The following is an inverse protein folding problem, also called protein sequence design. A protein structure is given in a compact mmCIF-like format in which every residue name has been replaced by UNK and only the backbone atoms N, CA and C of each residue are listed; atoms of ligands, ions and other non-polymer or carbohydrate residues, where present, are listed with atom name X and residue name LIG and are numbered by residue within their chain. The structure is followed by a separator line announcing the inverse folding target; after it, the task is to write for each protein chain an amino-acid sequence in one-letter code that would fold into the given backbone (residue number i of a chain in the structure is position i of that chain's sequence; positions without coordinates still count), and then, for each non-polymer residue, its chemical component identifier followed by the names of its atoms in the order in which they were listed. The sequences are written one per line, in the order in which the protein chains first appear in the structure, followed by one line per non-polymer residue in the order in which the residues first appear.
data_IF_632149938790
#
_entry.id   IF_632149938790
#
_cell.length_a   1.000
_cell.length_b   1.000
_cell.length_c   1.000
_cell.angle_alpha   90.00
_cell.angle_beta   90.00
_cell.angle_gamma   90.00
#
_symmetry.space_group_name_H-M   'P 1'
#
loop_
_entity.id
_entity.type
_entity.pdbx_description
1 polymer ?
#
# COMPACT_ATOMS: atom_id res chain seq x y z
N UNK A 1 66.45 -42.12 -0.14
CA UNK A 1 65.15 -42.82 0.52
C UNK A 1 64.13 -42.36 -0.21
N UNK A 2 63.31 -42.97 -0.67
CA UNK A 2 62.23 -42.28 -1.21
C UNK A 2 60.87 -42.98 -0.64
N UNK A 3 59.44 -42.22 -0.40
CA UNK A 3 58.53 -42.83 0.20
C UNK A 3 57.74 -41.79 -1.06
N UNK A 4 56.89 -43.14 -1.81
CA UNK A 4 55.87 -43.27 -2.49
C UNK A 4 54.78 -42.53 -1.92
N UNK A 5 53.48 -41.56 -3.04
CA UNK A 5 52.33 -41.37 -2.55
C UNK A 5 51.40 -42.56 -3.10
N UNK A 6 50.12 -42.85 -2.46
CA UNK A 6 49.11 -43.17 -2.84
C UNK A 6 48.33 -43.15 -4.28
N UNK A 7 47.86 -44.03 -4.66
CA UNK A 7 46.98 -43.01 -5.99
C UNK A 7 45.49 -42.43 -5.73
N UNK A 8 45.25 -41.85 -6.42
CA UNK A 8 43.99 -41.88 -6.61
C UNK A 8 42.39 -42.65 -6.84
N UNK A 9 41.76 -42.32 -5.95
CA UNK A 9 40.34 -43.53 -6.23
C UNK A 9 39.49 -42.27 -6.81
N UNK A 10 39.28 -42.59 -8.00
CA UNK A 10 37.66 -41.94 -8.54
C UNK A 10 36.48 -43.04 -7.94
N UNK A 11 35.95 -42.16 -7.23
CA UNK A 11 34.52 -42.42 -6.66
C UNK A 11 33.59 -42.16 -7.88
N UNK A 12 33.03 -43.17 -8.53
CA UNK A 12 31.98 -42.96 -9.38
C UNK A 12 30.84 -43.09 -8.72
N UNK A 13 29.68 -41.94 -9.07
CA UNK A 13 28.29 -42.46 -8.86
C UNK A 13 27.45 -42.59 -9.75
N UNK A 14 27.32 -44.52 -9.54
CA UNK A 14 25.91 -44.80 -10.48
C UNK A 14 24.80 -44.20 -9.24
N UNK A 15 24.10 -43.14 -10.42
CA UNK A 15 22.89 -42.89 -10.29
C UNK A 15 21.30 -44.05 -10.71
N UNK A 16 21.54 -44.73 -10.36
CA UNK A 16 19.81 -44.78 -10.82
C UNK A 16 18.92 -45.34 -9.98
N UNK A 17 17.81 -45.51 -9.87
CA UNK A 17 16.28 -45.74 -9.33
C UNK A 17 15.82 -45.91 -7.78
N UNK A 18 15.70 -44.54 -7.27
CA UNK A 18 14.11 -44.58 -6.56
C UNK A 18 13.17 -43.33 -6.25
N UNK A 19 12.32 -43.97 -7.41
CA UNK A 19 11.23 -43.16 -7.83
C UNK A 19 9.91 -44.32 -7.49
N UNK A 20 10.11 -44.77 -6.44
CA UNK A 20 8.62 -45.73 -6.57
C UNK A 20 8.00 -44.94 -5.55
N UNK A 21 6.77 -44.31 -5.73
CA UNK A 21 6.26 -43.30 -5.07
C UNK A 21 4.77 -44.30 -4.07
N UNK A 22 4.56 -44.79 -3.50
CA UNK A 22 3.69 -45.52 -2.86
C UNK A 22 2.87 -44.16 -2.36
N UNK A 23 1.07 -44.37 -2.76
CA UNK A 23 0.31 -43.34 -2.85
C UNK A 23 -0.70 -43.15 -1.39
N UNK A 24 -0.07 -44.14 -0.42
CA UNK A 24 -0.83 -43.93 1.33
C UNK A 24 -0.51 -43.08 2.39
N UNK A 25 0.05 -42.14 2.21
CA UNK A 25 0.30 -41.46 3.67
C UNK A 25 -0.13 -39.90 3.06
N UNK A 26 -1.41 -39.36 2.43
CA UNK A 26 -1.90 -38.22 2.96
C UNK A 26 -2.87 -38.02 3.75
N UNK A 27 -3.20 -38.14 4.65
CA UNK A 27 -4.50 -38.27 5.29
C UNK A 27 -4.89 -36.71 5.11
N UNK A 28 -6.32 -37.04 4.62
CA UNK A 28 -7.16 -36.22 4.57
C UNK A 28 -7.25 -35.27 5.41
N UNK A 29 -6.98 -33.76 5.25
CA UNK A 29 -7.36 -32.84 5.96
C UNK A 29 -8.43 -32.63 5.93
N UNK A 30 -9.52 -32.63 6.88
CA UNK A 30 -10.81 -32.04 6.80
C UNK A 30 -10.99 -30.82 6.24
N UNK A 31 -11.71 -30.87 4.93
CA UNK A 31 -12.35 -29.81 4.04
C UNK A 31 -12.53 -28.75 5.40
N UNK A 32 -12.54 -28.08 6.14
CA UNK A 32 -13.17 -26.65 6.03
C UNK A 32 -14.14 -25.74 5.68
N UNK A 33 -15.18 -26.28 5.45
CA UNK A 33 -16.67 -25.96 5.05
C UNK A 33 -16.78 -24.67 5.77
N UNK A 34 -16.31 -23.00 5.17
CA UNK A 34 -16.69 -22.39 5.32
C UNK A 34 -18.28 -21.94 5.18
N UNK A 35 -19.18 -21.83 6.58
CA UNK A 35 -20.17 -21.27 6.36
C UNK A 35 -20.63 -19.57 5.31
N UNK A 36 -21.53 -20.48 4.72
CA UNK A 36 -22.16 -19.47 3.67
C UNK A 36 -22.96 -18.11 4.86
N UNK A 37 -21.93 -16.69 4.91
CA UNK A 37 -22.61 -15.35 5.04
C UNK A 37 -23.83 -15.51 4.79
N UNK A 38 -24.38 -15.43 5.93
CA UNK A 38 -25.82 -14.79 5.64
C UNK A 38 -25.32 -13.08 4.62
N UNK A 39 -26.61 -13.10 3.76
CA UNK A 39 -27.02 -11.73 3.16
C UNK A 39 -26.49 -10.41 4.19
N UNK A 40 -25.34 -9.48 5.14
CA UNK A 40 -25.60 -8.86 5.88
C UNK A 40 -26.12 -6.90 5.23
N UNK A 41 -26.88 -7.26 6.04
CA UNK A 41 -27.82 -5.56 5.79
C UNK A 41 -26.51 -4.56 5.82
N UNK A 42 -26.42 -3.50 4.77
CA UNK A 42 -25.57 -2.69 4.75
C UNK A 42 -25.84 -1.08 6.05
N UNK A 43 -25.91 -1.79 6.83
CA UNK A 43 -26.07 -0.95 8.13
C UNK A 43 -25.33 -0.78 9.26
N UNK A 44 -24.42 -1.16 9.39
CA UNK A 44 -22.74 -1.11 10.04
C UNK A 44 -21.68 -0.64 10.30
N UNK A 45 -21.91 0.60 9.09
CA UNK A 45 -20.44 1.63 9.16
C UNK A 45 -20.59 2.89 10.11
N UNK A 46 -20.35 2.35 11.48
CA UNK A 46 -20.38 3.78 12.59
C UNK A 46 -19.11 4.10 12.43
N UNK A 47 -18.14 3.97 12.06
CA UNK A 47 -16.57 4.13 11.80
C UNK A 47 -16.38 5.82 10.89
N UNK A 48 -17.29 5.46 9.71
CA UNK A 48 -17.01 6.71 8.91
C UNK A 48 -18.81 7.32 8.92
N UNK A 49 -18.95 7.97 10.45
CA UNK A 49 -19.94 9.11 10.75
C UNK A 49 -19.82 9.97 10.06
N UNK A 50 -18.91 10.29 9.30
CA UNK A 50 -18.70 11.94 8.28
C UNK A 50 -19.61 11.53 6.87
N UNK A 51 -18.94 10.97 6.62
CA UNK A 51 -19.21 10.44 4.84
C UNK A 51 -20.95 9.61 4.97
N UNK A 52 -21.15 8.96 6.26
CA UNK A 52 -23.22 8.29 5.81
C UNK A 52 -23.56 8.99 6.40
N UNK A 53 -23.36 10.48 7.05
CA UNK A 53 -24.60 11.18 7.16
C UNK A 53 -25.41 12.46 6.18
N UNK A 54 -24.10 12.33 5.04
CA UNK A 54 -24.04 13.27 3.89
C UNK A 54 -25.07 12.08 2.81
N UNK A 55 -24.77 10.99 2.83
CA UNK A 55 -25.70 9.46 2.35
C UNK A 55 -26.65 9.52 2.24
N UNK A 56 -27.45 9.00 3.79
CA UNK A 56 -28.52 9.18 4.22
C UNK A 56 -29.92 10.43 3.93
N UNK A 57 -29.16 11.53 3.92
CA UNK A 57 -30.14 12.94 3.32
C UNK A 57 -30.64 12.60 2.29
N UNK A 58 -29.40 12.23 1.11
CA UNK A 58 -30.49 11.88 -0.49
C UNK A 58 -31.23 10.57 -1.01
N UNK A 59 -31.22 9.56 0.10
CA UNK A 59 -31.47 8.44 -0.59
C UNK A 59 -32.93 8.23 -0.36
N UNK A 60 -33.65 8.55 -1.48
CA UNK A 60 -35.25 8.09 -1.36
C UNK A 60 -35.43 6.39 -1.75
N UNK A 61 -35.89 5.65 -1.09
CA UNK A 61 -36.27 4.23 -0.71
C UNK A 61 -36.34 3.56 -2.24
N UNK A 62 -36.92 4.53 -3.45
CA UNK A 62 -37.86 4.03 -4.54
C UNK A 62 -36.83 4.12 -5.70
N UNK A 63 -35.63 4.76 -5.53
CA UNK A 63 -34.96 4.36 -6.87
C UNK A 63 -34.02 3.71 -7.13
N UNK A 64 -34.05 2.63 -6.41
CA UNK A 64 -32.97 1.63 -6.53
C UNK A 64 -33.57 0.09 -7.60
N UNK A 65 -34.14 0.02 -7.69
CA UNK A 65 -34.66 -1.21 -8.84
C UNK A 65 -34.45 -0.80 -10.03
N UNK A 66 -33.89 0.52 -10.73
CA UNK A 66 -33.72 0.78 -12.60
C UNK A 66 -32.27 0.92 -12.97
N UNK A 67 -31.54 0.62 -12.39
CA UNK A 67 -29.76 0.48 -13.25
C UNK A 67 -29.53 -0.32 -13.95
N UNK A 68 -30.49 -0.07 -14.99
CA UNK A 68 -30.17 -1.22 -16.16
C UNK A 68 -28.69 -0.91 -16.79
N UNK A 69 -27.70 -1.89 -17.20
CA UNK A 69 -26.50 -2.07 -18.33
C UNK A 69 -26.30 -1.09 -18.76
N UNK A 70 -27.34 -0.57 -19.29
CA UNK A 70 -27.63 0.27 -20.73
C UNK A 70 -26.55 1.60 -20.49
N UNK A 71 -26.93 1.96 -19.21
CA UNK A 71 -26.26 3.69 -18.85
C UNK A 71 -24.78 3.28 -18.78
N UNK A 72 -24.15 2.01 -18.63
CA UNK A 72 -22.63 2.09 -18.36
C UNK A 72 -22.00 2.40 -20.06
N UNK A 73 -22.79 1.51 -20.72
CA UNK A 73 -22.52 1.82 -22.19
C UNK A 73 -22.67 3.46 -22.92
N UNK A 74 -23.56 3.67 -22.25
CA UNK A 74 -23.74 5.48 -22.87
C UNK A 74 -22.53 6.21 -22.10
N UNK A 75 -22.15 5.87 -21.25
CA UNK A 75 -21.12 6.56 -20.43
C UNK A 75 -19.30 6.69 -21.20
N UNK A 76 -19.22 5.87 -22.31
CA UNK A 76 -18.06 5.45 -23.21
C UNK A 76 -17.64 6.09 -24.09
N UNK A 77 -19.21 6.87 -24.45
CA UNK A 77 -18.97 7.81 -25.71
C UNK A 77 -19.51 9.17 -25.89
N UNK A 78 -19.35 9.79 -24.53
CA UNK A 78 -19.23 11.00 -24.10
C UNK A 78 -18.05 11.54 -23.49
N UNK A 79 -16.64 11.55 -23.87
CA UNK A 79 -14.98 11.94 -23.70
C UNK A 79 -15.01 12.98 -24.43
N UNK A 80 -15.48 14.17 -24.88
CA UNK A 80 -15.28 15.14 -24.79
C UNK A 80 -15.88 16.48 -24.00
N UNK A 81 -15.80 16.18 -22.98
CA UNK A 81 -16.04 17.34 -21.60
C UNK A 81 -15.07 18.07 -21.27
N UNK A 82 -15.31 19.05 -22.01
CA UNK A 82 -14.06 20.19 -22.16
C UNK A 82 -13.82 20.97 -20.59
N UNK A 83 -12.14 20.76 -20.04
CA UNK A 83 -11.88 21.16 -18.87
C UNK A 83 -12.66 22.24 -18.02
N UNK A 84 -13.70 22.57 -17.63
CA UNK A 84 -14.09 23.75 -16.76
C UNK A 84 -13.22 23.01 -15.59
N UNK A 85 -12.41 24.02 -15.29
CA UNK A 85 -11.45 24.20 -14.25
C UNK A 85 -12.74 25.01 -12.86
N UNK A 86 -12.94 24.56 -12.19
CA UNK A 86 -13.69 25.18 -10.97
C UNK A 86 -12.70 25.80 -10.13
N UNK A 87 -12.88 27.21 -9.96
CA UNK A 87 -12.09 28.12 -9.28
C UNK A 87 -11.46 27.15 -7.85
N UNK A 88 -10.84 27.34 -7.67
CA UNK A 88 -10.55 26.90 -5.97
C UNK A 88 -10.52 25.27 -5.88
N UNK A 89 -10.50 24.37 -6.93
CA UNK A 89 -10.13 23.29 -6.86
C UNK A 89 -8.65 22.61 -6.71
N UNK A 90 -8.14 21.57 -6.05
CA UNK A 90 -7.54 21.44 -5.74
C UNK A 90 -6.87 20.07 -6.47
N UNK A 91 -6.07 20.56 -7.86
CA UNK A 91 -5.46 19.30 -8.82
C UNK A 91 -4.57 18.13 -7.64
N UNK A 92 -5.31 17.46 -8.14
CA UNK A 92 -4.73 15.77 -8.19
C UNK A 92 -4.60 15.23 -9.09
N UNK A 93 -3.10 14.61 -9.07
CA UNK A 93 -2.87 13.66 -10.45
C UNK A 93 -3.29 11.99 -9.49
N UNK A 94 -4.12 11.40 -11.10
CA UNK A 94 -5.34 10.10 -10.35
C UNK A 94 -4.36 9.16 -11.95
N UNK A 95 -3.81 8.21 -11.39
CA UNK A 95 -2.97 7.46 -11.83
C UNK A 95 -4.22 5.24 -11.47
N UNK A 96 -5.37 5.58 -12.07
CA UNK A 96 -6.48 4.17 -12.06
C UNK A 96 -5.34 3.03 -11.70
N UNK A 97 -4.08 2.49 -12.63
CA UNK A 97 -3.58 1.77 -12.60
C UNK A 97 -3.95 0.26 -13.48
N UNK A 98 -3.56 -1.17 -12.88
CA UNK A 98 -4.20 -2.54 -13.43
C UNK A 98 -5.00 -2.54 -12.50
N UNK A 99 -5.78 -3.65 -13.31
CA UNK A 99 -6.82 -4.79 -12.87
C UNK A 99 -8.12 -3.64 -11.84
N UNK A 100 -8.02 -3.93 -11.07
CA UNK A 100 -9.15 -3.02 -10.69
C UNK A 100 -9.24 -1.73 -10.14
N UNK A 101 -7.99 -1.40 -10.50
CA UNK A 101 -7.71 0.04 -9.94
C UNK A 101 -8.58 1.04 -10.29
N UNK A 102 -9.26 1.22 -11.87
CA UNK A 102 -9.98 1.94 -12.02
C UNK A 102 -11.35 1.71 -11.56
N UNK A 103 -12.13 0.71 -10.86
CA UNK A 103 -13.02 0.32 -10.61
C UNK A 103 -13.36 0.92 -9.09
N UNK A 104 -11.97 1.14 -8.25
CA UNK A 104 -11.77 1.64 -7.41
C UNK A 104 -11.74 3.38 -7.26
N UNK A 105 -10.91 3.73 -8.05
CA UNK A 105 -10.98 5.13 -8.56
C UNK A 105 -12.74 5.96 -9.00
N UNK A 106 -12.97 4.97 -9.55
CA UNK A 106 -14.81 5.38 -9.87
C UNK A 106 -15.39 5.86 -8.53
N UNK A 107 -15.28 4.78 -7.70
CA UNK A 107 -15.53 4.32 -6.34
C UNK A 107 -15.39 6.63 -5.86
N UNK A 108 -13.89 6.27 -5.67
CA UNK A 108 -13.50 7.71 -5.24
C UNK A 108 -14.13 8.32 -5.89
N UNK A 109 -14.19 8.84 -6.98
CA UNK A 109 -14.96 10.07 -7.64
C UNK A 109 -16.04 10.37 -7.35
N UNK A 110 -17.12 9.39 -7.38
CA UNK A 110 -18.64 8.97 -7.26
C UNK A 110 -18.36 9.88 -5.73
N UNK A 111 -17.94 9.16 -4.73
CA UNK A 111 -18.01 9.70 -3.21
C UNK A 111 -17.86 11.25 -3.14
N UNK A 112 -16.43 11.71 -3.54
CA UNK A 112 -16.13 13.16 -4.53
C UNK A 112 -16.71 13.92 -4.70
N UNK A 113 -17.89 13.76 -5.89
CA UNK A 113 -18.73 14.17 -6.54
C UNK A 113 -20.29 14.69 -5.79
N UNK A 114 -20.28 13.23 -5.27
CA UNK A 114 -21.70 13.54 -4.26
C UNK A 114 -21.22 14.12 -2.68
N UNK A 115 -20.45 14.27 -2.38
CA UNK A 115 -20.26 15.11 -0.99
C UNK A 115 -19.39 17.06 -1.29
N UNK A 116 -19.25 16.86 -2.76
CA UNK A 116 -18.89 17.87 -3.14
C UNK A 116 -17.76 18.67 -3.03
N UNK A 117 -16.73 17.21 -2.55
CA UNK A 117 -15.11 17.54 -2.88
C UNK A 117 -14.61 18.63 -3.33
N UNK A 118 -13.92 19.79 -3.50
CA UNK A 118 -12.95 20.71 -4.48
C UNK A 118 -11.57 19.74 -4.74
N UNK A 119 -11.86 18.69 -5.72
CA UNK A 119 -10.80 18.22 -5.69
C UNK A 119 -11.00 17.97 -7.33
N UNK A 120 -10.26 18.64 -8.41
CA UNK A 120 -10.17 17.80 -9.88
C UNK A 120 -9.01 16.99 -10.28
N UNK A 121 -9.26 16.09 -10.85
CA UNK A 121 -8.26 14.79 -10.82
C UNK A 121 -7.80 14.96 -12.19
N UNK A 122 -6.78 15.02 -12.04
CA UNK A 122 -5.92 14.50 -13.45
C UNK A 122 -5.67 13.29 -13.46
N UNK A 123 -6.13 12.72 -14.60
CA UNK A 123 -6.19 10.99 -14.65
C UNK A 123 -5.17 11.06 -16.08
N UNK A 124 -4.21 10.29 -15.43
CA UNK A 124 -3.30 9.42 -16.49
C UNK A 124 -3.42 8.12 -16.34
N UNK A 125 -2.94 7.39 -17.70
CA UNK A 125 -2.57 5.87 -17.62
C UNK A 125 -1.36 5.69 -17.72
N UNK A 126 -1.18 4.51 -16.96
CA UNK A 126 0.54 4.07 -16.72
C UNK A 126 0.51 2.54 -16.59
N UNK A 127 0.40 1.78 -17.89
CA UNK A 127 0.13 0.39 -17.74
C UNK A 127 1.20 -0.85 -18.55
N UNK A 128 2.02 -1.03 -17.88
CA UNK A 128 2.93 -2.28 -18.17
C UNK A 128 2.15 -3.42 -19.27
N UNK A 129 0.89 -4.02 -18.47
CA UNK A 129 0.86 -5.37 -18.82
C UNK A 129 -0.58 -5.05 -20.36
N UNK A 130 -0.86 -3.86 -20.76
CA UNK A 130 -1.69 -3.17 -21.37
C UNK A 130 -0.71 -2.76 -23.11
N UNK A 131 0.59 -2.78 -22.82
CA UNK A 131 1.70 -2.71 -23.58
C UNK A 131 1.36 -0.47 -23.88
N UNK A 132 1.16 0.32 -22.63
CA UNK A 132 0.75 1.42 -22.71
C UNK A 132 1.84 2.30 -21.83
N UNK A 133 2.74 1.78 -21.60
CA UNK A 133 3.77 2.13 -20.69
C UNK A 133 4.53 2.60 -21.46
N UNK A 134 4.93 3.72 -21.82
CA UNK A 134 6.64 4.43 -22.61
C UNK A 134 7.15 5.83 -22.00
N UNK A 135 8.20 5.66 -22.11
CA UNK A 135 9.03 6.81 -21.75
C UNK A 135 8.03 7.97 -21.37
N UNK A 136 7.64 8.69 -22.82
CA UNK A 136 7.07 9.25 -22.70
C UNK A 136 5.57 9.74 -21.56
N UNK A 137 5.19 9.05 -21.80
CA UNK A 137 3.90 8.60 -20.97
C UNK A 137 4.46 8.56 -19.52
N UNK A 138 5.50 8.39 -18.74
CA UNK A 138 6.06 8.44 -17.64
C UNK A 138 6.53 9.50 -17.38
N UNK A 139 6.90 10.66 -18.28
CA UNK A 139 7.36 12.20 -18.33
C UNK A 139 6.08 12.75 -18.29
N UNK A 140 4.99 12.39 -18.54
CA UNK A 140 4.15 13.29 -18.55
C UNK A 140 3.10 13.20 -16.84
N UNK A 141 3.43 11.93 -16.62
CA UNK A 141 2.55 11.40 -15.18
C UNK A 141 3.71 12.02 -14.06
N UNK A 142 5.52 12.51 -14.60
CA UNK A 142 6.03 12.91 -13.75
C UNK A 142 5.72 14.54 -13.66
N UNK A 143 5.53 15.04 -14.96
CA UNK A 143 5.25 16.20 -14.97
C UNK A 143 3.96 16.67 -14.61
N UNK A 144 3.49 15.98 -14.11
CA UNK A 144 1.69 16.11 -14.01
C UNK A 144 1.39 16.03 -12.19
N UNK A 145 2.16 15.24 -11.67
CA UNK A 145 3.08 14.59 -10.36
C UNK A 145 3.72 15.66 -9.81
N UNK A 146 4.91 16.28 -10.35
CA UNK A 146 5.76 17.63 -10.09
C UNK A 146 4.90 19.02 -9.52
N UNK A 147 3.78 19.14 -10.74
CA UNK A 147 3.02 20.53 -10.89
C UNK A 147 1.72 20.27 -9.46
N UNK A 148 1.11 19.34 -9.36
CA UNK A 148 0.22 19.05 -8.58
C UNK A 148 0.63 18.39 -7.25
N UNK A 149 1.78 18.11 -6.97
CA UNK A 149 2.54 18.06 -5.35
C UNK A 149 2.20 16.74 -4.99
N UNK A 150 0.31 16.65 -5.33
CA UNK A 150 -0.12 15.19 -4.84
C UNK A 150 -0.87 14.56 -5.69
N UNK A 151 -0.45 13.52 -5.31
CA UNK A 151 -1.41 12.26 -5.74
C UNK A 151 -2.06 10.49 -5.27
N UNK A 152 -3.04 10.23 -6.46
CA UNK A 152 -3.84 9.14 -5.99
C UNK A 152 -3.52 8.19 -6.97
N UNK A 153 -3.02 6.84 -6.53
CA UNK A 153 -2.43 5.94 -7.38
C UNK A 153 -3.22 4.52 -7.03
N UNK A 154 -3.38 4.02 -8.06
CA UNK A 154 -3.96 2.05 -7.93
C UNK A 154 -3.01 1.63 -8.40
N UNK A 155 -2.75 0.33 -8.30
CA UNK A 155 -1.57 -0.68 -8.68
C UNK A 155 -1.05 -0.61 -9.90
N UNK A 156 -0.17 -0.53 -10.43
CA UNK A 156 0.77 -0.42 -11.19
C UNK A 156 1.04 -1.62 -11.16
N UNK A 157 0.73 -2.86 -12.16
CA UNK A 157 1.18 -3.79 -12.12
C UNK A 157 2.70 -4.27 -12.97
N UNK A 158 3.62 -4.95 -12.72
CA UNK A 158 4.37 -5.67 -12.79
C UNK A 158 4.83 -6.71 -13.02
N UNK A 159 4.62 -7.42 -14.09
CA UNK A 159 4.57 -8.34 -15.29
C UNK A 159 5.96 -9.30 -14.49
N UNK A 160 5.72 -10.51 -14.51
CA UNK A 160 6.95 -11.25 -13.94
C UNK A 160 8.03 -12.49 -15.06
N UNK A 161 7.58 -11.74 -16.30
CA UNK A 161 8.05 -12.34 -17.65
C UNK A 161 9.10 -10.72 -17.78
N UNK A 162 10.55 -11.14 -17.62
CA UNK A 162 11.45 -10.74 -18.52
C UNK A 162 11.48 -9.84 -19.63
N UNK A 163 11.12 -8.72 -19.75
CA UNK A 163 10.82 -8.09 -21.01
C UNK A 163 12.31 -7.48 -21.89
N UNK A 164 13.30 -7.71 -21.19
CA UNK A 164 14.22 -6.53 -21.15
C UNK A 164 15.11 -5.60 -20.94
N UNK A 165 13.51 -4.81 -19.84
CA UNK A 165 14.30 -4.30 -18.66
C UNK A 165 13.95 -4.86 -17.29
N UNK A 166 14.68 -4.71 -16.17
CA UNK A 166 14.88 -5.26 -15.02
C UNK A 166 13.96 -4.18 -14.01
N UNK A 167 13.93 -2.74 -14.41
CA UNK A 167 13.09 -1.73 -13.27
C UNK A 167 11.70 -1.39 -14.33
N UNK A 168 10.67 -1.95 -13.12
CA UNK A 168 9.48 -1.58 -13.47
C UNK A 168 9.25 -0.10 -13.72
N UNK A 169 8.17 0.33 -14.54
CA UNK A 169 7.59 1.59 -14.15
C UNK A 169 7.34 2.24 -13.09
N UNK A 170 6.50 1.24 -12.03
CA UNK A 170 6.34 1.84 -10.69
C UNK A 170 7.67 2.44 -10.04
N UNK A 171 8.49 1.56 -10.08
CA UNK A 171 10.02 1.56 -9.57
C UNK A 171 10.56 2.89 -9.91
N UNK A 172 10.54 3.28 -11.49
CA UNK A 172 10.93 4.24 -11.79
C UNK A 172 10.34 5.66 -11.36
N UNK A 173 8.75 5.78 -11.49
CA UNK A 173 8.52 6.82 -11.25
C UNK A 173 8.37 7.15 -9.48
N UNK A 174 8.50 5.80 -8.40
CA UNK A 174 9.08 5.98 -7.05
C UNK A 174 10.52 7.01 -7.04
N UNK A 175 11.60 6.46 -7.84
CA UNK A 175 12.74 6.86 -7.92
C UNK A 175 12.81 8.23 -8.37
N UNK A 176 12.37 8.55 -9.66
CA UNK A 176 11.99 9.84 -10.12
C UNK A 176 11.67 11.51 -9.33
N UNK A 177 10.59 10.65 -7.95
CA UNK A 177 9.94 11.46 -7.52
C UNK A 177 10.69 11.20 -5.70
N UNK A 178 11.82 10.93 -5.74
CA UNK A 178 12.13 10.22 -4.47
C UNK A 178 11.21 9.52 -3.32
N UNK A 179 10.31 9.23 -3.50
CA UNK A 179 8.87 8.58 -2.55
C UNK A 179 9.98 7.84 -1.80
N UNK A 180 10.51 8.43 -1.05
CA UNK A 180 11.71 7.12 0.27
C UNK A 180 10.65 6.61 1.41
N UNK A 181 9.95 7.29 2.17
CA UNK A 181 8.78 6.61 3.14
C UNK A 181 7.79 5.85 2.23
N UNK A 182 7.25 5.09 2.13
CA UNK A 182 5.97 4.24 2.70
C UNK A 182 5.44 4.22 3.74
N UNK A 183 4.15 4.90 4.34
CA UNK A 183 3.60 4.46 5.03
C UNK A 183 2.15 3.72 4.99
N UNK A 184 2.04 2.62 6.13
CA UNK A 184 0.91 1.83 5.81
C UNK A 184 0.25 1.47 7.32
N UNK A 185 -1.43 2.24 7.47
CA UNK A 185 -1.92 2.61 8.83
C UNK A 185 -2.92 1.29 8.68
N UNK A 186 -2.17 0.04 9.60
CA UNK A 186 -3.06 -1.03 9.83
C UNK A 186 -3.69 -0.75 10.84
N UNK A 187 -5.16 -0.72 11.00
CA UNK A 187 -6.10 -0.67 11.48
C UNK A 187 -7.51 -1.13 11.55
N UNK A 188 -8.19 -1.87 12.71
CA UNK A 188 -9.14 -3.01 12.86
C UNK A 188 -10.53 -1.39 12.01
N UNK A 189 -11.17 -2.09 11.65
CA UNK A 189 -12.27 -1.23 11.20
C UNK A 189 -13.63 -1.45 12.56
N UNK A 190 -14.17 -0.72 12.78
CA UNK A 190 -15.14 -0.76 13.56
C UNK A 190 -16.44 -1.86 13.02
N UNK A 191 -17.20 -2.92 13.89
CA UNK A 191 -17.97 -3.85 13.23
C UNK A 191 -17.08 -4.42 12.21
N UNK A 192 -15.72 -4.72 11.64
CA UNK A 192 -15.65 -5.63 10.96
C UNK A 192 -14.61 -6.59 12.03
N UNK A 193 -15.60 -8.12 11.69
CA UNK A 193 -14.94 -8.94 13.00
C UNK A 193 -13.66 -9.46 12.24
N UNK A 194 -12.14 -9.80 12.57
CA UNK A 194 -11.33 -10.33 12.74
C UNK A 194 -11.08 -11.34 14.02
N UNK A 195 -9.60 -11.84 13.53
CA UNK A 195 -9.32 -12.82 14.33
C UNK A 195 -8.55 -11.77 15.45
N UNK A 196 -7.61 -10.51 15.32
CA UNK A 196 -7.53 -9.50 16.50
C UNK A 196 -8.09 -8.33 16.15
N UNK A 197 -8.76 -8.05 17.32
CA UNK A 197 -9.66 -6.97 16.83
C UNK A 197 -9.16 -5.45 17.72
N UNK A 198 -9.55 -4.28 17.51
CA UNK A 198 -9.10 -3.11 17.94
C UNK A 198 -7.21 -2.92 17.65
N UNK A 199 -6.78 -3.84 16.59
CA UNK A 199 -5.27 -2.92 16.06
C UNK A 199 -5.00 -1.67 15.64
N UNK A 200 -3.93 -1.58 15.97
CA UNK A 200 -3.88 -0.02 15.52
C UNK A 200 -2.24 0.12 15.30
N UNK A 201 -1.37 -0.16 14.46
CA UNK A 201 0.11 -0.19 14.62
C UNK A 201 0.22 0.08 12.58
N UNK A 202 1.53 1.27 12.73
CA UNK A 202 2.20 1.65 11.33
C UNK A 202 3.20 1.20 11.23
N UNK A 203 3.13 0.81 9.69
CA UNK A 203 4.08 0.15 8.72
C UNK A 203 5.27 1.52 8.16
N UNK A 204 6.22 1.39 8.44
CA UNK A 204 7.58 2.92 7.84
C UNK A 204 8.34 2.04 6.88
N UNK A 205 8.20 2.14 5.91
CA UNK A 205 9.13 1.23 4.88
C UNK A 205 9.73 2.15 3.73
N UNK A 206 11.03 2.04 3.91
CA UNK A 206 12.35 2.14 3.24
C UNK A 206 11.67 2.09 1.41
N UNK A 207 11.60 2.51 0.66
CA UNK A 207 11.17 2.36 -0.80
C UNK A 207 12.33 2.87 -2.05
N UNK A 208 12.92 3.46 -1.61
CA UNK A 208 13.91 3.80 -3.13
C UNK A 208 15.52 2.81 -3.23
N UNK A 209 15.77 2.19 -2.67
CA UNK A 209 16.73 1.16 -2.18
C UNK A 209 16.31 -0.43 -1.80
N UNK A 210 17.60 -1.48 -1.72
CA UNK A 210 17.66 -2.70 -1.45
C UNK A 210 17.21 -3.00 -2.75
N UNK A 211 16.22 -4.30 -2.67
CA UNK A 211 16.31 -5.37 -3.76
C UNK A 211 15.30 -4.96 -4.52
N UNK A 212 14.08 -3.87 -4.26
CA UNK A 212 13.53 -3.36 -4.96
C UNK A 212 14.25 -2.75 -6.48
N UNK A 213 15.59 -2.57 -6.41
CA UNK A 213 16.48 -1.56 -7.28
C UNK A 213 16.92 -2.40 -8.58
N UNK A 214 16.62 -3.87 -8.94
CA UNK A 214 16.14 -4.42 -9.58
C UNK A 214 18.13 -4.77 -10.06
N UNK A 215 18.67 -5.25 -9.74
CA UNK A 215 20.24 -4.35 -9.75
C UNK A 215 20.75 -6.16 -9.97
N UNK A 216 20.54 -6.64 -10.87
CA UNK A 216 20.75 -8.39 -11.28
C UNK A 216 21.34 -8.26 -12.56
N UNK A 217 22.78 -9.07 -12.97
CA UNK A 217 22.86 -9.79 -13.84
C UNK A 217 23.45 -11.70 -13.85
N UNK A 218 23.43 -11.95 -14.95
CA UNK A 218 24.12 -12.64 -15.09
C UNK A 218 25.56 -12.95 -15.33
N UNK A 219 26.08 -13.18 -14.45
CA UNK A 219 27.64 -13.42 -14.55
C UNK A 219 28.39 -14.29 -15.66
N UNK A 220 27.81 -15.72 -15.73
CA UNK A 220 28.02 -17.01 -16.23
C UNK A 220 26.56 -17.60 -16.27
N UNK A 221 26.36 -18.14 -17.40
CA UNK A 221 25.33 -19.27 -17.95
C UNK A 221 24.42 -20.02 -16.52
N UNK A 222 23.51 -19.45 -16.18
CA UNK A 222 22.81 -19.95 -14.58
C UNK A 222 23.00 -19.41 -13.40
N UNK A 223 24.21 -18.56 -13.72
CA UNK A 223 24.43 -18.00 -12.46
C UNK A 223 23.96 -16.36 -12.49
N UNK A 224 23.13 -16.36 -11.56
CA UNK A 224 22.16 -14.70 -11.30
C UNK A 224 23.00 -14.41 -10.20
N UNK A 225 23.48 -13.25 -10.01
CA UNK A 225 24.06 -12.45 -9.13
C UNK A 225 23.20 -11.30 -8.98
N UNK A 226 22.64 -10.66 -7.50
CA UNK A 226 21.89 -9.84 -6.74
C UNK A 226 22.12 -9.00 -6.52
N UNK A 227 22.39 -7.68 -6.40
CA UNK A 227 22.81 -6.33 -5.16
C UNK A 227 22.28 -5.99 -5.02
N UNK A 228 21.95 -6.47 -3.38
CA UNK A 228 21.05 -5.26 -2.12
C UNK A 228 21.93 -4.09 -2.07
N UNK A 229 21.79 -2.63 -2.59
CA UNK A 229 22.33 -1.60 -2.13
C UNK A 229 21.86 -1.29 -0.73
N UNK A 230 22.59 -0.85 0.61
CA UNK A 230 22.35 -0.38 1.93
C UNK A 230 23.08 0.87 1.66
N UNK A 231 22.41 2.33 2.04
CA UNK A 231 23.09 3.16 2.08
C UNK A 231 23.26 4.13 4.03
N UNK A 232 24.15 4.70 3.87
CA UNK A 232 23.40 5.19 5.32
C UNK A 232 23.02 6.59 5.69
N UNK A 233 22.42 7.59 4.43
CA UNK A 233 22.09 8.60 4.47
C UNK A 233 20.84 8.27 4.05
N UNK A 234 20.25 7.26 3.29
CA UNK A 234 18.94 6.59 3.44
C UNK A 234 18.10 6.03 4.45
N UNK A 235 18.96 5.52 4.89
CA UNK A 235 18.90 4.48 6.47
C UNK A 235 18.79 5.47 7.79
N UNK A 236 19.31 6.74 7.74
CA UNK A 236 19.29 8.04 8.71
C UNK A 236 17.99 8.64 8.33
N UNK A 237 17.79 8.65 7.19
CA UNK A 237 16.56 9.39 6.73
C UNK A 237 15.10 8.62 7.00
N UNK A 238 15.32 7.48 6.59
CA UNK A 238 13.91 6.53 7.35
C UNK A 238 13.45 6.63 8.23
N UNK A 239 14.68 6.67 9.03
CA UNK A 239 15.03 5.82 10.74
C UNK A 239 14.40 7.52 11.32
N UNK A 240 14.85 9.03 11.13
CA UNK A 240 14.49 9.94 11.17
C UNK A 240 12.62 10.05 10.86
N UNK A 241 12.24 9.95 10.09
CA UNK A 241 11.15 10.05 9.38
C UNK A 241 10.31 9.27 10.17
N UNK A 242 10.42 8.01 10.67
CA UNK A 242 9.56 7.07 11.31
C UNK A 242 9.61 7.52 12.97
N UNK A 243 10.75 8.09 13.14
CA UNK A 243 10.50 8.72 15.04
C UNK A 243 9.44 10.17 14.62
N UNK A 244 9.99 11.26 13.90
CA UNK A 244 9.16 12.21 13.61
C UNK A 244 7.83 11.95 12.96
N UNK A 245 7.47 10.93 12.78
CA UNK A 245 6.24 10.57 12.40
C UNK A 245 5.88 9.85 13.28
N UNK A 246 6.03 9.17 14.59
CA UNK A 246 5.79 8.89 15.74
C UNK A 246 5.41 9.88 16.89
N UNK A 247 6.19 10.52 16.75
CA UNK A 247 6.17 12.07 17.94
C UNK A 247 5.00 12.60 17.32
N UNK A 248 5.20 13.01 15.93
CA UNK A 248 3.65 13.84 15.69
C UNK A 248 2.20 13.57 15.73
N UNK A 249 2.25 11.67 15.64
CA UNK A 249 1.24 10.88 15.87
C UNK A 249 1.10 10.52 17.33
N UNK A 250 1.88 10.90 18.11
CA UNK A 250 1.49 10.95 19.53
C UNK A 250 1.95 9.32 19.67
N UNK A 251 2.58 8.35 18.91
CA UNK A 251 2.92 6.93 19.34
C UNK A 251 3.98 6.91 20.44
N UNK A 252 4.21 5.56 20.79
CA UNK A 252 4.84 5.40 21.73
C UNK A 252 6.51 4.95 22.05
N UNK A 253 6.50 3.91 20.82
CA UNK A 253 7.01 2.85 20.32
C UNK A 253 7.65 2.57 19.04
N UNK A 254 8.51 2.91 18.85
CA UNK A 254 9.25 2.21 17.84
C UNK A 254 10.48 0.72 17.44
N UNK A 255 10.03 0.27 16.81
CA UNK A 255 10.77 -1.21 16.32
C UNK A 255 11.41 -1.27 15.26
N UNK A 256 12.46 -1.07 14.86
CA UNK A 256 13.52 -1.03 14.51
C UNK A 256 13.91 -3.08 13.60
N UNK A 257 13.28 -3.10 12.57
CA UNK A 257 12.60 -4.63 11.91
C UNK A 257 13.99 -5.21 10.91
N UNK A 258 14.90 -6.31 10.96
CA UNK A 258 15.91 -6.28 10.29
C UNK A 258 16.42 -7.28 9.96
N UNK A 259 17.29 -8.16 9.73
CA UNK A 259 18.16 -9.65 9.51
C UNK A 259 19.46 -9.19 9.32
N UNK A 260 20.10 -8.65 10.56
CA UNK A 260 21.72 -8.12 10.48
C UNK A 260 22.29 -9.27 11.29
N UNK A 261 21.42 -10.34 11.77
CA UNK A 261 22.45 -11.43 12.20
C UNK A 261 22.66 -12.38 10.87
N UNK A 262 22.34 -12.45 9.65
CA UNK A 262 22.89 -13.16 8.45
C UNK A 262 23.76 -11.68 7.29
N UNK A 263 22.70 -10.57 7.28
CA UNK A 263 23.22 -9.76 6.91
C UNK A 263 24.09 -8.44 7.22
N UNK A 264 24.53 -8.98 7.87
CA UNK A 264 25.82 -7.95 8.76
C UNK A 264 26.17 -6.40 8.65
N UNK A 265 26.49 -6.38 6.97
CA UNK A 265 27.31 -4.99 6.55
C UNK A 265 25.83 -4.66 6.09
N UNK A 266 24.86 -4.77 5.30
CA UNK A 266 24.11 -3.80 4.81
C UNK A 266 22.69 -3.56 5.81
N UNK A 267 21.92 -4.98 6.09
CA UNK A 267 20.95 -4.44 7.87
C UNK A 267 21.77 -4.29 8.42
N UNK A 268 23.01 -4.71 8.83
CA UNK A 268 23.75 -4.03 10.49
C UNK A 268 23.81 -2.48 10.41
N UNK A 269 24.03 -2.11 8.77
CA UNK A 269 23.94 -0.48 8.65
C UNK A 269 22.46 0.14 8.87
N UNK A 270 22.01 -0.60 8.14
CA UNK A 270 20.45 0.43 8.78
C UNK A 270 20.27 -0.16 10.05
N UNK A 271 20.28 -0.86 10.82
CA UNK A 271 20.15 -1.00 12.62
C UNK A 271 21.05 0.23 12.92
N UNK A 272 22.14 0.30 12.93
CA UNK A 272 22.83 1.11 13.58
C UNK A 272 22.39 2.41 13.26
N UNK A 273 21.91 2.90 11.93
CA UNK A 273 21.04 3.84 11.61
C UNK A 273 20.09 4.37 12.71
N UNK A 274 19.42 3.35 12.94
CA UNK A 274 17.96 3.77 13.58
C UNK A 274 18.54 3.72 14.94
N UNK A 275 19.38 3.30 15.22
CA UNK A 275 20.47 3.27 17.10
C UNK A 275 20.40 4.76 17.50
N UNK A 276 21.30 5.16 16.42
CA UNK A 276 21.76 6.92 16.06
C UNK A 276 21.08 8.04 16.03
N UNK A 277 19.78 7.35 15.19
CA UNK A 277 18.63 8.20 15.58
C UNK A 277 18.01 8.14 16.74
N UNK A 278 17.80 6.85 17.14
CA UNK A 278 16.66 6.78 18.40
C UNK A 278 17.44 7.30 19.76
N UNK A 279 19.06 7.33 19.67
CA UNK A 279 19.17 8.68 20.93
C UNK A 279 18.86 10.50 20.65
N UNK A 280 18.01 10.79 19.48
CA UNK A 280 17.81 11.87 19.42
C UNK A 280 16.28 12.35 20.20
N UNK A 281 15.63 11.12 20.36
CA UNK A 281 14.08 10.72 20.83
C UNK A 281 13.58 10.19 21.95
N UNK A 282 14.42 10.70 23.20
CA UNK A 282 14.47 9.97 23.95
C UNK A 282 12.95 9.65 24.84
N UNK A 283 12.05 10.04 24.61
CA UNK A 283 10.70 9.74 24.97
C UNK A 283 9.45 9.06 23.94
N UNK A 284 10.52 8.64 23.00
CA UNK A 284 10.13 7.43 22.36
C UNK A 284 10.90 5.94 22.59
N UNK A 285 9.90 5.10 23.16
CA UNK A 285 10.57 3.42 23.09
C UNK A 285 11.34 2.95 22.35
N UNK A 286 12.47 2.24 21.95
CA UNK A 286 13.43 2.10 20.95
C UNK A 286 13.61 0.61 20.69
N UNK A 287 13.16 -0.25 20.24
CA UNK A 287 13.52 -1.71 20.05
C UNK A 287 13.47 -2.45 18.34
N UNK A 288 14.28 -3.55 18.78
CA UNK A 288 14.89 -3.81 17.75
C UNK A 288 14.57 -5.42 17.36
N UNK A 289 14.38 -6.00 15.95
CA UNK A 289 13.56 -7.43 15.88
C UNK A 289 14.23 -8.05 14.66
N UNK A 290 14.23 -9.05 14.54
CA UNK A 290 14.65 -9.72 13.43
C UNK A 290 13.58 -9.92 12.80
N UNK A 291 13.36 -10.04 11.52
CA UNK A 291 12.33 -10.22 10.10
C UNK A 291 11.40 -11.43 10.58
N UNK A 292 12.34 -12.45 10.82
CA UNK A 292 11.30 -13.94 10.80
C UNK A 292 10.49 -13.70 12.22
N UNK A 293 11.05 -13.37 13.57
CA UNK A 293 10.38 -13.25 14.47
C UNK A 293 9.31 -12.17 14.32
N UNK A 294 9.82 -10.87 13.78
CA UNK A 294 8.34 -10.26 13.52
C UNK A 294 7.42 -10.36 12.70
N UNK A 295 7.77 -11.29 11.67
CA UNK A 295 6.43 -12.27 10.82
C UNK A 295 5.90 -13.15 12.17
N UNK A 296 6.49 -13.85 12.89
CA UNK A 296 5.79 -14.95 13.98
C UNK A 296 4.92 -14.01 15.00
N UNK A 297 5.56 -12.96 15.32
CA UNK A 297 5.33 -11.98 16.70
C UNK A 297 4.11 -11.56 15.93
N UNK A 298 4.05 -10.71 14.74
CA UNK A 298 3.02 -10.49 14.38
C UNK A 298 1.53 -11.35 14.04
N UNK A 299 1.43 -12.46 14.03
CA UNK A 299 0.55 -13.58 14.03
C UNK A 299 0.15 -13.46 15.25
N UNK A 300 0.95 -13.90 16.25
CA UNK A 300 0.75 -14.22 17.78
C UNK A 300 0.16 -13.36 18.48
N UNK A 301 1.24 -12.07 18.40
CA UNK A 301 0.72 -11.13 19.69
C UNK A 301 0.57 -9.86 18.46
N UNK A 302 -0.27 -9.32 17.85
CA UNK A 302 0.23 -7.95 17.20
C UNK A 302 0.06 -6.61 17.73
N UNK A 303 -0.79 -6.70 18.89
CA UNK A 303 -0.45 -5.55 20.29
C UNK A 303 0.78 -4.91 20.50
N UNK A 304 1.55 -5.54 20.57
CA UNK A 304 3.33 -5.00 21.09
C UNK A 304 3.90 -4.66 20.19
N UNK A 305 3.53 -4.39 19.32
CA UNK A 305 3.38 -3.17 18.09
C UNK A 305 3.01 -1.90 18.06
N UNK A 306 3.78 -0.43 17.87
CA UNK A 306 3.04 0.22 17.69
C UNK A 306 3.29 1.07 16.25
N UNK A 307 4.72 1.88 16.16
CA UNK A 307 5.58 1.86 14.91
C UNK A 307 6.57 0.83 14.61
N UNK A 308 6.47 0.32 13.61
CA UNK A 308 7.77 -0.20 12.71
C UNK A 308 8.18 0.23 11.89
N UNK A 309 9.76 0.25 11.77
CA UNK A 309 10.29 0.74 10.63
C UNK A 309 11.41 -0.13 9.73
N UNK A 310 11.67 -0.45 8.36
CA UNK A 310 12.16 -1.41 8.21
C UNK A 310 12.67 -1.26 6.34
N UNK A 311 13.46 -1.73 6.07
CA UNK A 311 14.02 -2.40 4.36
C UNK A 311 12.52 -2.04 3.82
N UNK A 312 13.23 -2.50 2.52
CA UNK A 312 12.15 -2.17 1.12
C UNK A 312 11.54 -3.81 1.03
N UNK A 313 11.89 -4.87 1.45
CA UNK A 313 11.52 -5.97 0.97
C UNK A 313 10.67 -6.12 2.12
N UNK A 314 11.54 -5.83 3.71
CA UNK A 314 10.73 -6.58 4.48
C UNK A 314 9.39 -5.95 4.84
N UNK A 315 9.41 -4.28 4.82
CA UNK A 315 7.87 -3.96 4.40
C UNK A 315 7.07 -3.96 3.53
N UNK A 316 7.04 -4.54 2.49
CA UNK A 316 6.40 -5.32 1.43
C UNK A 316 5.47 -6.48 1.73
N UNK A 317 6.34 -7.49 2.37
CA UNK A 317 6.06 -8.38 3.14
C UNK A 317 5.04 -8.19 4.24
N UNK A 318 5.45 -7.06 5.39
CA UNK A 318 5.01 -7.10 6.37
C UNK A 318 3.78 -5.92 6.32
N UNK A 319 3.59 -5.88 4.79
CA UNK A 319 1.94 -4.85 4.82
C UNK A 319 1.21 -5.43 4.49
N UNK A 320 1.50 -6.65 3.55
CA UNK A 320 0.53 -7.81 3.43
C UNK A 320 0.13 -8.38 4.18
N UNK A 321 0.84 -8.75 5.42
CA UNK A 321 0.64 -9.71 6.82
C UNK A 321 -0.14 -8.82 7.36
N UNK A 322 0.14 -7.93 7.89
CA UNK A 322 -0.70 -7.07 8.26
C UNK A 322 -1.90 -6.63 8.04
N UNK A 323 -2.19 -6.64 6.63
CA UNK A 323 -3.66 -5.92 5.75
C UNK A 323 -4.09 -7.50 6.53
N UNK A 324 -3.75 -8.95 6.19
CA UNK A 324 -4.41 -10.44 6.39
C UNK A 324 -4.97 -10.05 7.26
N UNK A 325 -4.24 -9.28 8.77
CA UNK A 325 -4.88 -9.39 10.09
C UNK A 325 -6.15 -8.74 10.29
N UNK A 326 -6.06 -7.57 9.51
CA UNK A 326 -7.49 -6.67 10.14
C UNK A 326 -8.39 -6.66 8.62
N UNK A 327 -8.27 -8.00 7.80
CA UNK A 327 -9.04 -8.29 6.87
C UNK A 327 -8.92 -7.94 5.60
N UNK A 328 -7.86 -8.16 5.24
CA UNK A 328 -7.05 -7.70 3.47
C UNK A 328 -6.32 -6.74 2.91
N UNK A 329 -6.18 -6.71 1.94
CA UNK A 329 -5.44 -5.32 1.16
C UNK A 329 -7.10 -4.82 1.02
N UNK A 330 -7.80 -4.52 0.69
CA UNK A 330 -9.17 -4.13 0.31
C UNK A 330 -9.41 -2.77 1.96
N UNK A 331 -8.74 -3.02 2.90
CA UNK A 331 -9.07 -2.69 3.85
C UNK A 331 -8.23 -1.36 4.44
N UNK A 332 -7.04 -1.59 3.96
CA UNK A 332 -5.67 -1.11 4.68
C UNK A 332 -5.50 0.05 3.61
N UNK A 333 -5.19 1.49 4.22
CA UNK A 333 -4.83 2.62 3.64
C UNK A 333 -2.83 3.02 3.02
N UNK A 334 -2.51 3.46 2.53
CA UNK A 334 -1.16 3.58 2.14
C UNK A 334 -1.16 4.99 1.58
N UNK A 335 0.25 5.52 2.31
CA UNK A 335 0.81 7.06 1.75
C UNK A 335 2.54 6.59 1.67
N UNK A 336 2.96 7.34 0.58
CA UNK A 336 4.29 7.42 0.37
C UNK A 336 4.47 8.57 0.12
N UNK A 337 5.50 9.04 1.02
CA UNK A 337 6.37 10.85 1.19
C UNK A 337 7.63 10.94 0.41
N UNK A 338 7.60 11.93 -0.43
CA UNK A 338 9.15 12.84 -0.18
C UNK A 338 8.96 13.98 0.40
N UNK A 339 10.19 14.74 0.34
CA UNK A 339 9.86 15.89 0.80
C UNK A 339 9.57 17.26 0.11
N UNK A 340 8.87 16.75 -0.88
CA UNK A 340 7.81 17.71 -1.90
C UNK A 340 6.36 16.85 -2.39
N UNK A 341 6.20 15.48 -2.31
CA UNK A 341 5.37 14.57 -3.06
C UNK A 341 4.71 13.95 -2.05
N UNK A 342 3.41 13.74 -2.27
CA UNK A 342 2.33 13.00 -1.28
C UNK A 342 1.76 12.00 -2.24
N UNK A 343 2.01 10.51 -2.25
CA UNK A 343 1.03 9.79 -3.23
C UNK A 343 0.12 9.06 -2.33
N UNK A 344 -1.07 8.74 -2.61
CA UNK A 344 -2.00 7.80 -2.03
C UNK A 344 -2.02 7.16 -2.44
N UNK A 345 -1.96 5.70 -1.84
CA UNK A 345 -2.53 4.16 -2.55
C UNK A 345 -2.90 3.17 -1.32
N UNK A 346 -3.36 2.17 -1.87
CA UNK A 346 -3.51 1.18 -1.21
C UNK A 346 -2.27 0.65 -0.70
N UNK A 347 -2.32 0.26 0.79
CA UNK A 347 -1.33 -0.46 1.53
C UNK A 347 -0.53 -1.43 1.36
N UNK A 348 -1.62 -2.61 1.04
CA UNK A 348 -1.14 -3.61 0.55
C UNK A 348 -1.60 -3.53 -0.93
N UNK A 349 -0.85 -3.91 -2.26
CA UNK A 349 -1.03 -3.62 -3.38
C UNK A 349 -1.25 -4.37 -4.60
N UNK A 350 -2.37 -5.19 -4.58
CA UNK A 350 -2.60 -5.98 -5.54
C UNK A 350 -3.47 -5.78 -6.52
N UNK A 351 -3.07 -5.98 -8.00
CA UNK A 351 -3.99 -5.89 -8.87
C UNK A 351 -5.33 -6.32 -9.15
N UNK A 352 -5.47 -7.38 -8.13
CA UNK A 352 -6.65 -8.50 -8.15
C UNK A 352 -7.49 -8.38 -9.71
N UNK A 353 -6.68 -8.72 -10.82
CA UNK A 353 -6.84 -8.76 -12.24
C UNK A 353 -8.53 -10.13 -11.85
N UNK A 354 -8.58 -10.81 -11.42
CA UNK A 354 -9.56 -12.00 -11.49
C UNK A 354 -10.97 -11.34 -11.17
N UNK A 355 -11.35 -10.10 -10.55
CA UNK A 355 -12.28 -9.62 -9.89
C UNK A 355 -12.87 -8.20 -11.14
N UNK A 356 -12.21 -8.07 -11.87
CA UNK A 356 -12.45 -6.66 -12.94
C UNK A 356 -13.84 -7.10 -13.78
N UNK A 357 -14.33 -6.15 -13.79
CA UNK A 357 -15.78 -6.21 -14.42
C UNK A 357 -16.95 -6.89 -13.58
N UNK A 358 -16.41 -7.47 -12.22
CA UNK A 358 -17.27 -8.11 -11.48
C UNK A 358 -18.12 -7.20 -10.10
N UNK A 359 -17.48 -6.52 -9.96
CA UNK A 359 -17.69 -5.10 -8.98
C UNK A 359 -17.80 -5.57 -7.78
N UNK A 360 -16.78 -6.43 -7.87
CA UNK A 360 -16.81 -7.03 -6.33
C UNK A 360 -15.36 -7.03 -5.22
N UNK A 361 -14.68 -5.54 -6.12
CA UNK A 361 -13.39 -5.13 -5.23
C UNK A 361 -14.09 -4.28 -4.23
N UNK A 362 -13.45 -4.59 -3.01
CA UNK A 362 -13.76 -3.34 -1.84
C UNK A 362 -13.14 -1.86 -2.24
N UNK A 363 -13.92 -0.99 -1.88
CA UNK A 363 -12.87 0.32 -1.96
C UNK A 363 -12.67 0.90 -0.87
N UNK A 364 -12.95 0.64 0.08
CA UNK A 364 -12.55 1.14 1.48
C UNK A 364 -10.94 1.48 1.58
N UNK A 365 -10.26 0.57 1.28
CA UNK A 365 -8.61 1.28 1.35
C UNK A 365 -8.38 2.70 0.60
N UNK A 366 -8.96 2.24 -0.39
CA UNK A 366 -8.92 3.46 -1.46
C UNK A 366 -9.65 4.71 -1.03
N UNK A 367 -10.64 4.38 -0.09
CA UNK A 367 -11.73 5.51 -0.15
C UNK A 367 -11.23 6.18 1.34
N UNK A 368 -9.93 5.23 2.13
CA UNK A 368 -9.60 5.96 3.15
C UNK A 368 -8.12 6.48 2.84
N UNK A 369 -7.47 5.97 1.57
CA UNK A 369 -6.51 6.38 1.24
C UNK A 369 -6.88 8.05 0.57
N UNK A 370 -8.04 8.14 0.00
CA UNK A 370 -8.51 9.15 -0.58
C UNK A 370 -8.94 10.51 0.17
N UNK A 371 -9.50 9.86 1.66
CA UNK A 371 -9.51 10.59 3.02
C UNK A 371 -8.20 10.99 3.52
N UNK A 372 -7.30 10.55 3.88
CA UNK A 372 -5.99 10.73 4.09
C UNK A 372 -5.30 12.06 3.54
N UNK A 373 -5.31 11.75 2.04
CA UNK A 373 -4.86 12.09 0.61
C UNK A 373 -5.99 14.12 1.52
N UNK A 374 -7.26 14.01 1.63
CA UNK A 374 -7.63 15.27 1.94
C UNK A 374 -7.18 15.86 3.25
N UNK A 375 -7.03 14.97 4.38
CA UNK A 375 -6.10 15.23 5.21
C UNK A 375 -4.78 16.31 5.30
N UNK A 376 -4.33 15.77 4.08
CA UNK A 376 -2.46 15.97 4.06
C UNK A 376 -2.87 17.39 2.72
N UNK A 377 -3.89 17.66 2.13
CA UNK A 377 -4.53 18.92 1.65
C UNK A 377 -4.45 19.84 2.40
N UNK A 378 -5.30 19.83 3.52
CA UNK A 378 -5.92 20.82 4.44
C UNK A 378 -4.50 20.95 5.70
N UNK A 379 -3.57 20.32 5.85
CA UNK A 379 -2.19 20.45 5.96
C UNK A 379 -0.96 21.44 5.41
N UNK A 380 -1.74 21.73 4.38
CA UNK A 380 -0.60 22.28 3.64
C UNK A 380 -1.31 24.09 3.22
N UNK A 381 -1.57 24.47 4.57
CA UNK A 381 -1.63 25.73 4.90
C UNK A 381 -2.99 26.68 3.89
N UNK A 382 -3.89 25.41 3.41
CA UNK A 382 -4.81 26.24 2.97
C UNK A 382 -6.16 26.09 3.75
N UNK A 383 -6.38 27.07 3.92
CA UNK A 383 -7.76 27.91 4.36
C UNK A 383 -8.55 27.09 4.33
N UNK A 384 -9.08 26.15 3.92
CA UNK A 384 -10.26 25.90 3.50
C UNK A 384 -11.22 25.56 4.44
N UNK A 385 -11.58 25.95 4.65
CA UNK A 385 -12.17 25.73 5.04
C UNK A 385 -13.45 25.94 5.46
N UNK A 386 -14.10 25.64 5.47
CA UNK A 386 -14.61 25.95 6.39
C UNK A 386 -15.39 25.25 6.30
N UNK A 387 -16.34 24.84 6.57
CA UNK A 387 -16.89 24.50 6.58
C UNK A 387 -17.58 25.19 7.28
N UNK A 388 -17.88 25.09 7.52
CA UNK A 388 -18.94 26.06 7.22
C UNK A 388 -19.83 25.34 7.24
N UNK A 389 -20.27 24.78 7.35
CA UNK A 389 -21.48 23.89 7.52
C UNK A 389 -21.32 23.75 8.66
N UNK A 390 -20.81 23.80 9.04
CA UNK A 390 -21.16 23.79 10.92
C UNK A 390 -22.28 25.08 11.29
N UNK A 391 -22.22 25.54 10.66
CA UNK A 391 -23.26 26.98 10.73
C UNK A 391 -24.64 26.35 10.47
N UNK A 392 -24.78 25.14 9.84
CA UNK A 392 -25.95 24.78 9.72
C UNK A 392 -26.40 24.12 10.97
N UNK A 393 -25.39 23.54 11.27
CA UNK A 393 -25.45 22.42 12.21
C UNK A 393 -26.36 23.18 13.60
N UNK A 394 -25.04 24.88 13.99
CA UNK A 394 -25.73 25.41 14.96
C UNK A 394 -26.80 25.92 14.42
N UNK A 395 -26.99 26.30 13.56
CA UNK A 395 -28.46 26.65 13.46
C UNK A 395 -29.97 25.94 13.89
N UNK A 396 -29.24 24.51 13.65
CA UNK A 396 -30.29 23.28 13.37
C UNK A 396 -30.79 23.15 14.77
N UNK A 397 -30.14 23.68 15.96
CA UNK A 397 -30.03 24.06 17.33
C UNK A 397 -30.80 24.99 17.91
N UNK A 398 -31.25 25.87 17.44
CA UNK A 398 -31.81 27.09 17.57
C UNK A 398 -33.30 26.83 16.87
N UNK A 399 -33.36 25.76 16.31
CA UNK A 399 -34.92 25.64 15.68
C UNK A 399 -35.84 24.90 16.38
N UNK A 400 -34.92 23.87 17.44
CA UNK A 400 -35.97 23.14 18.31
C UNK A 400 -36.14 23.78 19.92
N UNK A 401 -35.81 25.11 19.86
CA UNK A 401 -36.47 25.44 21.28
C UNK A 401 -37.65 26.11 21.04
N UNK A 402 -38.83 25.44 21.48
CA UNK A 402 -39.89 26.40 21.86
C UNK A 402 -40.03 27.59 22.25
#
# INVERSE_FOLDING_TARGET
MTRGNPPAGTMAWAGKDLFHSDPAIFGTCPCVTFPRLPTANMAALSGVRWLTRALVAAANPGAWRSLSTSVVAQAASRSQAEDVRVEGAFPVTMLPGDGVGPELMHAVKEVFKAASVPVEFQEHHLSEVQNMASEEKLEQVLSSMKENKVAIIGKIHTPMEYKGELASYDMRLRRKLDLFANVVHVKSLPGYMTRHNNLDLVIIREQTEGEYSSLEHESARGVIECLKIVTRTKSQRIAKFAFDYATKKGRSKVTAVHKANIMKLGDGLFLQCCEEVAELYPKIKFETMIIDNCCMQLVQNPYQFDVLVMPNLYGNIIDNLAAGLVGGAGVVPGESYSAEYAVFEMGARHPFAQAVGRNIANPTAMLLSASNMLRHLNNLDLVIIREQTEGEYSSLEHEVRP
#
